data_IF_770241676317
#
_entry.id   IF_770241676317
#
_cell.length_a   1.000
_cell.length_b   1.000
_cell.length_c   1.000
_cell.angle_alpha   90.00
_cell.angle_beta   90.00
_cell.angle_gamma   90.00
#
_symmetry.space_group_name_H-M   'P 1'
#
loop_
_entity.id
_entity.type
_entity.pdbx_description
1 polymer ?
#
# COMPACT_ATOMS: atom_id res chain seq x y z
N UNK A 1 -7.13 21.04 -4.48
CA UNK A 1 -6.15 20.28 -5.14
C UNK A 1 -7.09 19.13 -5.01
N UNK A 2 -6.49 18.36 -5.93
CA UNK A 2 -7.18 16.77 -5.84
C UNK A 2 -5.94 15.69 -6.28
N UNK A 3 -5.87 14.99 -5.26
CA UNK A 3 -5.21 13.92 -4.97
C UNK A 3 -5.90 12.66 -5.31
N UNK A 4 -4.83 11.81 -6.51
CA UNK A 4 -5.55 10.46 -7.01
C UNK A 4 -4.73 9.45 -6.59
N UNK A 5 -5.01 8.53 -6.16
CA UNK A 5 -4.16 6.90 -6.11
C UNK A 5 -4.65 6.50 -7.57
N UNK A 6 -3.33 5.51 -8.38
CA UNK A 6 -3.69 4.82 -9.07
C UNK A 6 -2.61 3.84 -8.79
N UNK A 7 -3.34 2.52 -8.96
CA UNK A 7 -2.63 1.40 -9.29
C UNK A 7 -2.36 1.32 -10.27
N UNK A 8 -0.20 1.13 -10.21
CA UNK A 8 0.22 0.83 -11.45
C UNK A 8 0.73 -0.48 -11.81
N UNK A 9 0.70 -1.23 -10.16
CA UNK A 9 1.35 -2.74 -10.84
C UNK A 9 0.43 -3.67 -9.64
N UNK A 10 -0.42 -4.14 -9.75
CA UNK A 10 -1.39 -5.04 -8.76
C UNK A 10 -0.87 -6.71 -8.34
N UNK A 11 -0.39 -6.36 -6.88
CA UNK A 11 -0.32 -7.85 -6.43
C UNK A 11 -1.38 -8.99 -6.85
N UNK A 12 -0.92 -10.26 -7.14
CA UNK A 12 -1.89 -11.41 -7.94
C UNK A 12 -1.56 -12.11 -6.82
N UNK A 13 -0.44 -12.53 -6.10
CA UNK A 13 -0.42 -13.41 -5.22
C UNK A 13 0.59 -13.27 -3.51
N UNK A 14 0.78 -14.34 -3.06
CA UNK A 14 1.66 -14.26 -1.82
C UNK A 14 0.94 -15.96 -1.03
N UNK A 15 2.05 -16.24 -0.42
CA UNK A 15 2.18 -17.50 0.36
C UNK A 15 1.73 -16.89 2.05
N UNK A 16 0.95 -17.87 2.59
CA UNK A 16 0.39 -17.93 3.98
C UNK A 16 1.84 -18.43 4.92
N UNK A 17 2.05 -17.69 5.42
CA UNK A 17 3.30 -18.16 6.92
C UNK A 17 2.39 -18.65 8.13
N UNK A 18 1.61 -18.20 8.71
CA UNK A 18 1.03 -18.94 10.01
C UNK A 18 1.81 -18.57 10.87
N UNK A 19 2.41 -19.16 11.65
CA UNK A 19 3.20 -18.91 12.79
C UNK A 19 4.73 -19.03 12.44
N UNK A 20 5.59 -18.75 10.89
CA UNK A 20 6.88 -18.91 10.84
C UNK A 20 7.16 -17.88 10.05
N UNK A 21 7.33 -16.93 10.68
CA UNK A 21 7.09 -14.97 10.47
C UNK A 21 8.46 -14.99 9.73
N UNK A 22 9.66 -15.63 9.89
CA UNK A 22 10.75 -16.07 9.16
C UNK A 22 10.72 -16.38 7.57
N UNK A 23 9.63 -17.10 7.24
CA UNK A 23 9.57 -18.37 5.52
C UNK A 23 8.71 -17.40 5.33
N UNK A 24 8.30 -16.19 5.30
CA UNK A 24 7.16 -15.03 4.95
C UNK A 24 7.21 -14.77 3.67
N UNK A 25 6.68 -14.87 2.43
CA UNK A 25 6.63 -14.67 1.07
C UNK A 25 6.45 -13.15 0.56
N UNK A 26 6.70 -12.65 0.32
CA UNK A 26 6.24 -10.76 -0.12
C UNK A 26 4.82 -11.15 -1.52
N UNK A 27 4.38 -10.09 -1.36
CA UNK A 27 3.17 -10.24 -2.10
C UNK A 27 4.26 -10.10 -3.56
N UNK A 28 3.55 -10.66 -4.62
CA UNK A 28 4.03 -11.02 -5.93
C UNK A 28 2.89 -10.33 -6.78
N UNK A 29 3.32 -9.23 -8.29
CA UNK A 29 4.37 -8.78 -7.94
C UNK A 29 4.72 -7.82 -7.20
N UNK A 30 5.04 -6.98 -6.61
CA UNK A 30 4.74 -6.09 -5.76
C UNK A 30 3.81 -4.68 -5.95
N UNK A 31 3.31 -4.33 -4.64
CA UNK A 31 2.31 -3.21 -5.26
C UNK A 31 2.88 -1.90 -5.33
N UNK A 32 2.70 -1.30 -6.47
CA UNK A 32 3.16 -0.22 -7.22
C UNK A 32 2.15 0.98 -7.36
N UNK A 33 2.23 2.10 -6.21
CA UNK A 33 0.87 3.28 -6.79
C UNK A 33 1.50 4.23 -7.22
N UNK A 34 0.99 5.10 -8.20
CA UNK A 34 1.23 6.55 -8.40
C UNK A 34 0.55 7.66 -7.78
N UNK A 35 0.77 8.44 -7.14
CA UNK A 35 -0.20 9.56 -6.75
C UNK A 35 0.11 11.22 -8.11
N UNK A 36 -1.53 11.32 -8.39
CA UNK A 36 -1.35 11.92 -9.02
C UNK A 36 -2.31 13.13 -8.69
N UNK A 37 -1.42 14.46 -8.41
CA UNK A 37 -1.96 15.65 -8.40
C UNK A 37 -2.38 16.73 -8.93
N UNK A 38 -3.34 17.19 -8.61
CA UNK A 38 -4.30 17.92 -9.88
C UNK A 38 -4.51 19.11 -9.15
N UNK A 39 -4.11 20.47 -9.89
CA UNK A 39 -4.65 21.96 -9.36
C UNK A 39 -6.41 21.76 -9.37
N UNK A 40 -6.72 23.29 -9.02
CA UNK A 40 -8.42 23.37 -9.50
C UNK A 40 -8.63 23.64 -10.88
N UNK A 41 -7.49 23.33 -11.83
CA UNK A 41 -7.76 23.92 -13.24
C UNK A 41 -7.70 22.13 -13.99
N UNK A 42 -7.31 21.39 -13.16
CA UNK A 42 -7.19 19.72 -13.59
C UNK A 42 -5.67 19.53 -13.95
N UNK A 43 -4.46 20.54 -14.17
CA UNK A 43 -3.36 20.83 -14.66
C UNK A 43 -2.73 19.34 -13.50
N UNK A 44 -1.85 18.86 -14.00
CA UNK A 44 -0.98 17.92 -12.88
C UNK A 44 0.43 19.08 -12.24
N UNK A 45 0.15 18.76 -11.00
CA UNK A 45 1.28 19.59 -9.61
C UNK A 45 2.41 18.68 -10.15
N UNK A 46 3.42 18.96 -10.60
CA UNK A 46 4.48 18.24 -10.49
C UNK A 46 5.35 18.49 -9.38
N UNK A 47 5.67 19.70 -8.52
CA UNK A 47 6.07 20.88 -7.26
C UNK A 47 4.66 20.90 -6.52
N UNK A 48 4.92 19.49 -5.63
CA UNK A 48 3.84 19.76 -4.36
C UNK A 48 5.03 19.92 -2.83
N UNK A 49 4.37 21.00 -1.99
CA UNK A 49 5.28 21.50 -1.14
C UNK A 49 5.19 20.41 0.11
N UNK A 50 3.94 20.06 0.27
CA UNK A 50 3.55 18.96 1.22
C UNK A 50 3.89 17.28 0.92
N UNK A 51 4.71 17.58 -0.17
CA UNK A 51 4.86 15.81 -0.36
C UNK A 51 5.63 15.36 0.25
N UNK A 52 6.72 16.24 1.16
CA UNK A 52 7.30 15.31 2.39
C UNK A 52 6.56 14.82 3.45
N UNK A 53 5.43 15.20 3.91
CA UNK A 53 4.50 14.85 4.96
C UNK A 53 3.15 14.11 4.13
N UNK A 54 3.34 13.72 3.13
CA UNK A 54 2.93 12.69 2.72
C UNK A 54 2.94 11.12 2.67
N UNK A 55 1.91 10.48 2.97
CA UNK A 55 2.64 9.48 3.25
C UNK A 55 0.99 7.97 2.71
N UNK A 56 1.80 6.73 2.43
CA UNK A 56 0.54 5.86 1.62
C UNK A 56 0.61 4.40 2.84
N UNK A 57 -0.52 4.02 3.25
CA UNK A 57 -0.77 3.35 4.13
C UNK A 57 -1.79 1.82 3.78
N UNK A 58 -1.40 0.67 3.99
CA UNK A 58 -1.79 -0.64 3.77
C UNK A 58 -3.13 -0.91 4.55
N UNK A 59 -3.88 -1.46 4.61
CA UNK A 59 -5.03 -2.32 5.09
C UNK A 59 -5.30 -3.35 4.40
N UNK A 60 -5.68 -4.14 5.15
CA UNK A 60 -6.20 -5.69 4.51
C UNK A 60 -7.66 -5.44 4.21
N UNK A 61 -8.44 -6.27 3.44
CA UNK A 61 -9.97 -6.09 3.61
C UNK A 61 -10.65 -7.34 2.79
N UNK A 62 -11.57 -7.22 3.07
CA UNK A 62 -12.24 -9.11 2.64
C UNK A 62 -12.17 -8.79 1.08
N UNK A 63 -12.54 -10.08 0.60
CA UNK A 63 -12.54 -10.12 -1.12
C UNK A 63 -13.52 -9.65 -1.70
N UNK A 64 -14.70 -9.15 -1.28
CA UNK A 64 -15.80 -8.31 -1.54
C UNK A 64 -15.42 -6.85 -1.50
N UNK A 65 -14.93 -6.44 -0.92
CA UNK A 65 -14.47 -5.40 -0.19
C UNK A 65 -14.93 -4.52 1.46
N UNK A 66 -15.55 -5.53 1.49
CA UNK A 66 -15.78 -5.22 2.86
C UNK A 66 -14.98 -5.04 4.13
N UNK A 67 -15.45 -4.39 5.08
CA UNK A 67 -14.40 -3.41 6.04
C UNK A 67 -13.45 -3.91 6.20
N UNK A 68 -12.33 -3.31 7.17
CA UNK A 68 -11.16 -3.55 7.45
C UNK A 68 -11.03 -5.07 8.00
N UNK A 69 -9.73 -5.52 8.03
CA UNK A 69 -10.05 -7.02 8.32
C UNK A 69 -9.53 -7.51 9.20
N UNK A 70 -9.22 -7.04 10.69
CA UNK A 70 -8.86 -7.40 11.85
C UNK A 70 -9.04 -8.48 12.94
N UNK A 71 -8.15 -9.64 13.18
CA UNK A 71 -8.45 -10.70 13.95
C UNK A 71 -8.61 -10.04 14.98
N UNK A 72 -9.71 -10.59 15.89
CA UNK A 72 -9.66 -10.27 17.47
C UNK A 72 -8.62 -10.71 17.98
N UNK A 73 -8.47 -9.47 18.93
CA UNK A 73 -6.57 -9.34 19.49
C UNK A 73 -7.01 -9.91 20.72
N UNK A 74 -7.14 -11.47 21.07
CA UNK A 74 -7.04 -12.49 21.76
C UNK A 74 -6.19 -12.49 22.90
N UNK A 75 -5.61 -11.08 23.24
CA UNK A 75 -4.47 -10.97 24.00
C UNK A 75 -2.69 -11.79 24.15
N UNK A 76 -2.68 -12.27 22.93
CA UNK A 76 -1.43 -13.24 22.38
C UNK A 76 -0.52 -12.10 21.54
N UNK A 77 0.62 -12.11 22.53
CA UNK A 77 1.96 -11.26 21.65
C UNK A 77 2.73 -12.05 21.15
N UNK A 78 3.10 -11.57 19.78
CA UNK A 78 2.66 -10.38 19.38
C UNK A 78 1.14 -10.75 18.48
N UNK A 79 0.81 -9.41 18.14
CA UNK A 79 -0.92 -9.31 18.22
C UNK A 79 -1.24 -9.86 16.51
N UNK A 80 -2.37 -10.62 16.88
CA UNK A 80 -2.72 -11.56 15.68
C UNK A 80 -2.61 -10.36 14.22
N UNK A 81 -2.02 -10.22 13.69
CA UNK A 81 -2.61 -9.60 12.19
C UNK A 81 -2.52 -10.39 11.59
N UNK A 82 -3.30 -9.71 10.20
CA UNK A 82 -3.49 -10.64 8.90
C UNK A 82 -2.24 -10.03 7.98
N UNK A 83 -2.01 -8.71 7.98
CA UNK A 83 -1.02 -8.04 7.30
C UNK A 83 0.29 -7.90 7.45
N UNK A 84 1.29 -8.42 7.65
CA UNK A 84 2.71 -8.12 7.83
C UNK A 84 3.71 -7.68 6.58
N UNK A 85 5.44 -7.16 7.47
CA UNK A 85 6.28 -6.06 6.63
C UNK A 85 5.98 -4.30 6.54
N UNK A 86 6.40 -4.14 5.73
CA UNK A 86 6.22 -2.42 5.60
C UNK A 86 5.03 -2.09 4.98
N UNK A 87 4.15 -1.64 5.46
CA UNK A 87 2.55 -0.84 5.52
C UNK A 87 2.52 -0.02 5.21
N UNK A 88 3.43 1.20 5.49
CA UNK A 88 3.72 2.59 4.93
C UNK A 88 4.38 2.46 4.33
N UNK A 89 4.71 3.54 2.95
CA UNK A 89 5.25 3.96 2.35
C UNK A 89 5.44 5.62 2.06
N UNK A 90 6.49 6.29 1.92
CA UNK A 90 6.86 7.22 1.61
C UNK A 90 6.68 7.69 0.28
N UNK A 91 6.89 8.40 -0.75
CA UNK A 91 6.15 9.16 -1.50
C UNK A 91 7.91 9.28 -2.31
N UNK A 92 7.81 8.32 -3.81
CA UNK A 92 9.43 8.41 -4.22
C UNK A 92 8.73 9.36 -5.70
N UNK A 93 10.19 9.96 -6.12
CA UNK A 93 10.04 10.65 -7.47
C UNK A 93 10.60 9.59 -8.22
N UNK A 94 10.38 9.35 -9.14
CA UNK A 94 10.84 8.41 -10.09
C UNK A 94 10.55 8.24 -11.59
N UNK A 95 10.83 7.79 -12.71
CA UNK A 95 10.71 7.66 -14.30
C UNK A 95 9.82 6.43 -14.09
N UNK A 96 9.09 6.13 -15.18
CA UNK A 96 8.18 4.76 -15.38
C UNK A 96 8.97 4.86 -16.62
N UNK A 97 8.28 3.57 -17.47
CA UNK A 97 8.95 2.77 -18.39
C UNK A 97 9.15 3.61 -19.57
N UNK A 98 8.01 4.67 -19.66
CA UNK A 98 8.44 5.24 -20.97
C UNK A 98 9.15 6.42 -20.44
N UNK A 99 10.06 6.87 -19.65
CA UNK A 99 10.84 7.92 -19.02
C UNK A 99 10.32 9.04 -18.69
N UNK A 100 8.66 9.13 -18.03
CA UNK A 100 8.00 9.90 -17.48
C UNK A 100 8.20 9.89 -16.34
N UNK A 101 8.75 11.27 -15.39
CA UNK A 101 8.58 11.21 -14.20
C UNK A 101 7.14 11.52 -13.62
N UNK A 102 7.01 11.00 -12.51
CA UNK A 102 5.99 10.56 -11.14
C UNK A 102 6.15 10.82 -9.90
N UNK A 103 5.70 10.66 -9.23
CA UNK A 103 5.37 10.04 -7.94
C UNK A 103 4.75 8.83 -7.19
N UNK A 104 5.50 8.01 -6.34
CA UNK A 104 5.24 6.90 -6.16
C UNK A 104 5.10 6.22 -5.13
N UNK A 105 4.42 5.78 -4.57
CA UNK A 105 4.79 4.77 -3.45
C UNK A 105 4.70 2.97 -3.48
N UNK A 106 6.00 2.66 -3.25
CA UNK A 106 5.95 1.43 -3.15
C UNK A 106 5.75 0.58 -1.98
N UNK A 107 5.75 -0.88 -2.04
CA UNK A 107 5.06 -1.62 -0.95
C UNK A 107 6.01 -3.29 -1.66
N UNK A 108 7.47 -2.85 -1.47
CA UNK A 108 8.19 -4.13 -2.00
C UNK A 108 7.88 -5.83 -0.83
N UNK A 109 7.68 -5.13 0.31
CA UNK A 109 7.71 -6.24 1.47
C UNK A 109 6.58 -6.21 2.39
N UNK A 110 5.50 -6.68 1.76
CA UNK A 110 4.10 -6.66 2.52
C UNK A 110 3.60 -8.76 2.29
N UNK A 111 3.30 -8.90 3.59
CA UNK A 111 2.93 -10.80 3.44
C UNK A 111 1.63 -10.52 4.53
N UNK A 112 1.24 -11.61 3.80
CA UNK A 112 -0.41 -12.05 4.29
C UNK A 112 -0.18 -13.45 5.59
N UNK A 113 -0.40 -13.35 6.48
CA UNK A 113 -0.40 -14.35 7.45
C UNK A 113 -1.53 -15.30 6.99
N UNK A 114 -2.32 -15.49 6.86
CA UNK A 114 -3.47 -16.32 6.39
C UNK A 114 -3.91 -16.72 5.32
N UNK A 115 -4.45 -17.90 4.85
CA UNK A 115 -4.38 -18.06 3.08
C UNK A 115 -6.44 -17.73 3.37
N UNK A 116 -6.15 -16.71 2.12
CA UNK A 116 -7.30 -16.77 1.77
C UNK A 116 -7.59 -15.28 0.32
N UNK A 117 -8.56 -15.02 0.26
CA UNK A 117 -9.14 -14.03 -0.82
C UNK A 117 -9.00 -12.78 -0.54
N UNK A 118 -8.71 -11.41 -0.46
CA UNK A 118 -8.77 -10.36 0.22
C UNK A 118 -8.11 -9.18 -1.25
N UNK A 119 -8.78 -7.91 -0.21
CA UNK A 119 -8.10 -7.01 -1.26
C UNK A 119 -7.58 -6.11 -0.16
N UNK A 120 -6.71 -5.49 -1.33
CA UNK A 120 -5.52 -4.25 -0.20
C UNK A 120 -6.40 -2.60 -0.46
N UNK A 121 -6.68 -1.83 0.40
CA UNK A 121 -6.94 -0.58 0.77
C UNK A 121 -5.39 0.41 1.16
N UNK A 122 -5.74 1.41 -0.42
CA UNK A 122 -4.35 1.93 -0.57
C UNK A 122 -4.83 3.21 0.42
N UNK A 123 -4.30 3.99 0.77
CA UNK A 123 -4.78 5.29 1.58
C UNK A 123 -3.68 6.19 1.74
N UNK A 124 -3.70 7.48 1.29
CA UNK A 124 -3.07 8.73 1.47
C UNK A 124 -2.93 9.36 2.37
N UNK A 125 -2.41 9.60 3.48
CA UNK A 125 -1.94 10.33 4.44
C UNK A 125 -1.36 11.57 4.41
N UNK A 126 -1.14 12.67 5.24
CA UNK A 126 -0.72 13.87 5.40
C UNK A 126 -0.43 13.67 6.94
N UNK A 127 0.34 14.03 7.33
CA UNK A 127 1.27 13.90 8.47
C UNK A 127 1.19 15.44 8.85
N UNK A 128 0.81 16.29 9.95
CA UNK A 128 0.61 17.04 10.68
C UNK A 128 1.85 17.56 11.49
#
# INVERSE_FOLDING_TARGET
>A
RTYHLEIIQQPEMSAEFGSAALSRLPLSPPLIVQLIIRDFRGNIVENEPDLPFMISHLSLHGADGSGPLELPQNGHFPPNRLLYGNLVSSPHNMRNLQGRAGVYFLFPDVSVRQRGRYSLQVTLMRLS
#
